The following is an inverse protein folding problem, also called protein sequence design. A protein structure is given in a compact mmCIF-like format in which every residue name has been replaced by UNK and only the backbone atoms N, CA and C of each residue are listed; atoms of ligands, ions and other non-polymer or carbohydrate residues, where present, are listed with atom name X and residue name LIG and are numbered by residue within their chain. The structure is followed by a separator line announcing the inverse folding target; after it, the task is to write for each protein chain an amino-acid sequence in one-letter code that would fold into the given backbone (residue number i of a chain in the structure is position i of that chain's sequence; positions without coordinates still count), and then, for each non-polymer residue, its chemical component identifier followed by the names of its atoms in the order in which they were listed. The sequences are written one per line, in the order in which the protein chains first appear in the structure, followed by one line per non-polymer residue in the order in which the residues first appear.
data_IF_241009976337
#
_entry.id   IF_241009976337
#
_cell.length_a   1.000
_cell.length_b   1.000
_cell.length_c   1.000
_cell.angle_alpha   90.00
_cell.angle_beta   90.00
_cell.angle_gamma   90.00
#
_symmetry.space_group_name_H-M   'P 1'
#
loop_
_entity.id
_entity.type
_entity.pdbx_description
1 polymer ?
#
# COMPACT_ATOMS: atom_id res chain seq x y z
N UNK A 1 -15.56 23.42 -0.90
CA UNK A 1 -15.22 21.94 -1.98
C UNK A 1 -14.02 22.11 -2.89
N UNK A 2 -13.28 21.53 -3.04
CA UNK A 2 -12.14 20.91 -3.73
C UNK A 2 -13.21 21.16 -5.10
N UNK A 3 -12.08 21.94 -6.20
CA UNK A 3 -12.67 22.41 -7.54
C UNK A 3 -11.92 21.51 -8.26
N UNK A 4 -12.05 20.31 -9.61
CA UNK A 4 -10.87 20.04 -10.26
C UNK A 4 -11.31 20.97 -11.46
N UNK A 5 -12.42 21.32 -11.81
CA UNK A 5 -12.49 22.30 -12.90
C UNK A 5 -11.28 23.61 -12.84
N UNK A 6 -11.07 23.80 -11.59
CA UNK A 6 -10.33 25.21 -11.44
C UNK A 6 -8.26 25.10 -11.42
N UNK A 7 -8.07 24.36 -12.77
CA UNK A 7 -6.63 23.95 -13.22
C UNK A 7 -5.97 25.15 -13.27
N UNK A 8 -5.01 25.33 -11.57
CA UNK A 8 -4.10 26.20 -11.55
C UNK A 8 -2.95 25.80 -12.10
N UNK A 9 -2.12 26.31 -12.83
CA UNK A 9 -0.94 26.25 -13.83
C UNK A 9 0.29 26.48 -12.69
N UNK A 10 0.78 25.38 -12.84
CA UNK A 10 2.26 24.99 -11.41
C UNK A 10 2.70 26.55 -11.20
N UNK A 11 2.95 27.13 -12.12
CA UNK A 11 3.63 28.43 -12.04
C UNK A 11 3.07 29.01 -11.48
N UNK A 12 1.76 29.58 -11.14
CA UNK A 12 0.46 29.83 -10.40
C UNK A 12 -0.02 29.51 -9.38
N UNK A 13 0.50 28.83 -8.74
CA UNK A 13 -0.03 27.68 -8.05
C UNK A 13 0.74 28.39 -6.69
N UNK A 14 -0.18 28.71 -5.17
CA UNK A 14 -0.07 29.40 -4.19
C UNK A 14 1.30 28.12 -3.13
N UNK A 15 2.39 28.57 -2.91
CA UNK A 15 3.38 27.70 -2.64
C UNK A 15 3.08 27.84 -1.12
N UNK A 16 1.91 28.17 -0.38
CA UNK A 16 2.30 28.17 1.37
C UNK A 16 1.69 26.77 1.60
N UNK A 17 2.52 26.05 2.09
CA UNK A 17 1.89 24.24 2.86
C UNK A 17 0.26 24.25 3.63
N UNK A 18 0.11 23.28 3.18
CA UNK A 18 -1.64 22.89 3.50
C UNK A 18 -2.32 23.64 3.16
N UNK A 19 -4.03 23.92 3.88
CA UNK A 19 -5.25 24.35 3.05
C UNK A 19 -4.85 25.69 3.64
N UNK A 20 -5.45 27.08 2.40
CA UNK A 20 -5.85 27.89 2.74
C UNK A 20 -6.54 28.62 3.97
N UNK A 21 -7.35 27.94 4.64
CA UNK A 21 -8.11 28.22 5.58
C UNK A 21 -8.23 26.50 6.39
N UNK A 22 -8.30 27.47 7.70
CA UNK A 22 -9.21 26.10 9.02
C UNK A 22 -10.34 25.50 8.88
N UNK A 23 -11.22 25.83 7.86
CA UNK A 23 -12.87 24.87 7.95
C UNK A 23 -12.96 23.82 6.99
N UNK A 24 -12.48 23.16 7.42
CA UNK A 24 -12.09 21.50 7.32
C UNK A 24 -12.26 20.61 8.47
N UNK A 25 -12.30 19.52 8.52
CA UNK A 25 -12.57 18.58 9.31
C UNK A 25 -11.19 18.27 10.23
N UNK A 26 -10.55 18.04 11.36
CA UNK A 26 -9.22 17.76 12.06
C UNK A 26 -9.48 16.93 13.49
N UNK A 27 -8.68 16.37 13.47
CA UNK A 27 -8.62 15.51 15.10
C UNK A 27 -9.95 14.59 15.12
N UNK A 28 -10.64 14.02 14.19
CA UNK A 28 -11.57 13.10 14.16
C UNK A 28 -11.21 11.43 14.22
N UNK A 29 -11.99 10.70 15.23
CA UNK A 29 -11.48 9.27 15.53
C UNK A 29 -12.85 8.78 14.87
N UNK A 30 -12.33 7.53 13.83
CA UNK A 30 -13.52 6.48 13.50
C UNK A 30 -12.84 5.54 14.56
N UNK A 31 -12.93 4.76 15.27
CA UNK A 31 -12.92 3.95 16.44
C UNK A 31 -13.40 2.68 16.77
N UNK A 32 -13.09 1.25 16.48
CA UNK A 32 -13.85 0.36 17.54
C UNK A 32 -15.11 0.04 16.57
N UNK A 33 -15.85 -0.03 14.89
CA UNK A 33 -16.58 -0.33 14.29
C UNK A 33 -16.49 -1.52 13.70
N UNK A 34 -17.99 -2.12 13.53
CA UNK A 34 -17.58 -3.29 12.94
C UNK A 34 -18.15 -2.94 11.01
N UNK A 35 -17.66 -2.87 10.01
CA UNK A 35 -18.59 -1.93 9.09
C UNK A 35 -18.49 -3.52 7.94
N UNK A 36 -19.59 -3.77 7.62
CA UNK A 36 -19.09 -4.80 6.55
C UNK A 36 -20.52 -4.41 5.37
N UNK A 37 -20.74 -5.39 4.05
CA UNK A 37 -21.72 -5.34 3.09
C UNK A 37 -22.28 -4.19 3.09
N UNK A 38 -21.53 -3.34 2.81
CA UNK A 38 -21.96 -1.94 2.31
C UNK A 38 -21.58 -2.34 0.86
N UNK A 39 -21.69 -0.45 0.21
CA UNK A 39 -22.31 -0.75 -1.22
C UNK A 39 -22.68 -1.80 -2.29
N UNK A 40 -24.10 -2.12 -1.25
CA UNK A 40 -25.15 -3.15 -2.29
C UNK A 40 -25.67 -2.88 -3.69
N UNK A 41 -26.13 -0.89 -3.74
CA UNK A 41 -26.47 -0.64 -4.26
C UNK A 41 -24.99 0.64 -5.38
N UNK A 42 -24.87 1.83 -4.61
CA UNK A 42 -23.71 2.36 -5.33
C UNK A 42 -22.33 1.80 -4.76
N UNK A 43 -21.35 1.35 -6.17
CA UNK A 43 -19.96 0.54 -5.75
C UNK A 43 -18.77 1.53 -5.55
N UNK A 44 -19.52 2.72 -5.62
CA UNK A 44 -17.99 3.09 -5.19
C UNK A 44 -17.79 4.33 -3.97
N UNK A 45 -17.87 3.31 -3.05
CA UNK A 45 -17.79 3.42 -1.80
C UNK A 45 -16.55 3.28 -1.06
N UNK A 46 -16.38 3.44 0.32
CA UNK A 46 -15.24 2.91 1.53
C UNK A 46 -16.35 2.95 2.67
N UNK A 47 -15.46 1.34 3.49
CA UNK A 47 -15.83 2.20 4.80
C UNK A 47 -15.25 2.74 5.60
N UNK A 48 -14.19 4.02 5.51
CA UNK A 48 -13.61 4.99 6.01
C UNK A 48 -13.65 5.57 4.81
N UNK A 49 -14.06 6.43 4.53
CA UNK A 49 -13.27 7.97 3.51
C UNK A 49 -12.76 8.97 4.33
N UNK A 50 -11.49 9.42 4.06
CA UNK A 50 -10.87 10.53 4.49
C UNK A 50 -10.69 11.61 2.88
N UNK A 51 -11.19 12.85 3.36
CA UNK A 51 -10.87 13.48 2.50
C UNK A 51 -10.90 15.17 2.71
N UNK A 52 -10.52 16.05 2.29
CA UNK A 52 -10.28 17.70 2.72
C UNK A 52 -10.21 17.92 4.45
N UNK A 53 -9.05 16.91 4.86
CA UNK A 53 -9.29 16.84 5.94
C UNK A 53 -7.84 16.73 6.72
N UNK A 54 -7.25 16.85 7.92
CA UNK A 54 -6.01 16.60 8.45
C UNK A 54 -6.23 15.99 9.64
N UNK A 55 -5.29 15.12 10.26
CA UNK A 55 -4.81 14.48 11.42
C UNK A 55 -6.53 13.66 11.92
N UNK A 56 -6.41 13.07 11.10
CA UNK A 56 -7.75 11.80 11.06
C UNK A 56 -7.24 10.50 11.52
N UNK A 57 -7.87 10.06 12.55
CA UNK A 57 -7.17 8.58 13.19
C UNK A 57 -8.71 7.47 12.60
N UNK A 58 -7.98 6.52 12.23
CA UNK A 58 -9.25 5.36 11.60
C UNK A 58 -8.07 4.27 12.60
N UNK A 59 -8.45 3.56 13.72
CA UNK A 59 -8.15 2.59 14.55
C UNK A 59 -9.36 1.19 15.26
N UNK A 60 -8.50 0.28 14.93
CA UNK A 60 -9.35 -0.59 15.86
C UNK A 60 -10.77 -1.54 15.48
N UNK A 61 -11.07 -1.18 13.81
CA UNK A 61 -12.53 -1.20 13.09
C UNK A 61 -12.21 -2.56 12.50
N UNK A 62 -13.09 -3.09 12.31
CA UNK A 62 -13.03 -4.69 11.26
C UNK A 62 -14.11 -4.48 10.11
N UNK A 63 -13.56 -4.06 9.01
CA UNK A 63 -14.27 -4.09 7.94
C UNK A 63 -13.94 -4.55 6.42
N UNK A 64 -14.67 -5.68 6.00
CA UNK A 64 -15.17 -6.48 5.24
C UNK A 64 -16.28 -6.56 4.36
N UNK A 65 -16.04 -7.02 3.19
CA UNK A 65 -17.50 -7.68 1.74
C UNK A 65 -17.68 -5.77 1.40
N UNK A 66 -16.69 -5.76 0.87
CA UNK A 66 -16.83 -4.47 0.28
C UNK A 66 -16.95 -4.26 -1.39
N UNK A 67 -17.37 -3.44 -1.99
CA UNK A 67 -17.06 -3.49 -3.33
C UNK A 67 -16.55 -3.00 -3.70
N UNK A 68 -15.68 -2.07 -2.79
CA UNK A 68 -14.48 -1.58 -3.22
C UNK A 68 -13.14 -1.03 -1.97
N UNK A 69 -12.64 -0.29 -1.78
CA UNK A 69 -12.07 0.30 -0.97
C UNK A 69 -12.45 -0.04 1.00
N UNK A 70 -11.62 -0.51 1.47
CA UNK A 70 -11.54 -0.74 3.16
C UNK A 70 -11.83 0.60 3.96
N UNK A 71 -10.65 1.14 3.43
CA UNK A 71 -10.38 2.47 3.89
C UNK A 71 -9.58 3.10 3.08
N UNK A 72 -10.47 4.74 2.69
CA UNK A 72 -9.79 5.40 1.68
C UNK A 72 -9.28 6.52 2.23
N UNK A 73 -8.31 7.35 1.37
CA UNK A 73 -7.86 8.88 1.86
C UNK A 73 -7.53 9.20 0.14
N UNK A 74 -8.49 10.22 -0.18
CA UNK A 74 -8.59 10.83 -1.11
C UNK A 74 -8.40 12.39 -1.20
N UNK A 75 -8.86 13.21 -2.02
CA UNK A 75 -8.77 14.06 -2.49
C UNK A 75 -8.43 15.25 -1.12
N UNK A 76 -7.29 16.44 -1.52
CA UNK A 76 -7.32 17.50 -0.18
C UNK A 76 -7.06 16.56 1.27
N UNK A 77 -6.09 15.81 1.19
CA UNK A 77 -5.27 15.11 2.28
C UNK A 77 -4.31 16.07 2.92
N UNK A 78 -4.21 16.91 4.03
CA UNK A 78 -3.34 17.58 4.44
C UNK A 78 -2.41 16.90 5.38
N UNK A 79 -2.55 15.55 5.36
CA UNK A 79 -1.48 14.80 6.16
C UNK A 79 -2.23 14.69 7.83
N UNK A 80 -0.93 14.05 8.44
CA UNK A 80 -0.91 13.87 9.84
C UNK A 80 -2.19 12.70 10.51
N UNK A 81 -2.65 11.63 9.49
CA UNK A 81 -3.53 10.97 9.47
C UNK A 81 -2.82 9.77 10.06
N UNK A 82 -3.70 8.84 10.74
CA UNK A 82 -3.36 7.42 11.60
C UNK A 82 -4.24 6.70 11.40
N UNK A 83 -3.96 5.34 10.38
CA UNK A 83 -4.46 4.40 10.00
C UNK A 83 -3.70 2.67 11.24
N UNK A 84 -4.40 2.74 12.27
CA UNK A 84 -3.88 1.44 13.26
C UNK A 84 -4.68 0.59 13.65
N UNK A 85 -4.20 -0.86 13.85
CA UNK A 85 -4.79 -1.66 14.43
C UNK A 85 -6.09 -2.06 14.04
N UNK A 86 -6.28 -1.55 12.00
CA UNK A 86 -7.72 -1.87 11.77
C UNK A 86 -7.42 -3.73 11.51
N UNK A 87 -8.67 -3.84 10.93
CA UNK A 87 -8.78 -5.34 10.17
C UNK A 87 -9.34 -5.49 8.76
N UNK A 88 -8.46 -5.39 7.67
CA UNK A 88 -9.25 -4.74 6.50
C UNK A 88 -9.22 -6.35 5.62
N UNK A 89 -10.77 -6.47 5.36
CA UNK A 89 -10.11 -7.81 3.91
C UNK A 89 -11.69 -8.31 3.42
N UNK A 90 -11.64 -9.27 2.53
CA UNK A 90 -12.58 -9.24 1.66
C UNK A 90 -13.01 -7.77 0.84
N UNK A 91 -12.19 -6.95 0.08
CA UNK A 91 -12.48 -5.94 -0.34
C UNK A 91 -12.28 -5.72 -2.17
N UNK A 92 -12.75 -4.64 -3.12
CA UNK A 92 -12.64 -4.73 -4.07
C UNK A 92 -13.45 -5.62 -4.39
N UNK A 93 -14.24 -6.33 -4.43
CA UNK A 93 -15.01 -7.28 -4.89
C UNK A 93 -15.92 -7.38 -6.44
N UNK A 94 -15.87 -5.70 -6.48
CA UNK A 94 -17.21 -5.28 -7.50
C UNK A 94 -16.20 -4.41 -8.46
N UNK A 95 -14.81 -4.04 -8.36
CA UNK A 95 -14.14 -2.65 -8.53
C UNK A 95 -13.11 -3.23 -9.00
N UNK A 96 -12.01 -2.34 -9.87
CA UNK A 96 -10.51 -3.34 -10.31
C UNK A 96 -9.85 -1.71 -9.96
N UNK A 97 -8.10 -2.05 -9.56
CA UNK A 97 -7.54 -0.96 -9.80
C UNK A 97 -7.60 -0.41 -8.02
N UNK A 98 -7.97 -1.11 -7.22
CA UNK A 98 -8.19 -0.51 -5.82
C UNK A 98 -7.42 -1.24 -4.78
N UNK A 99 -7.27 -1.04 -3.34
CA UNK A 99 -6.77 -1.89 -2.46
C UNK A 99 -7.98 -2.20 -0.89
N UNK A 100 -7.31 -2.90 -0.46
CA UNK A 100 -8.03 -2.52 1.07
C UNK A 100 -7.79 -1.58 2.06
N UNK A 101 -6.37 -0.90 1.96
CA UNK A 101 -6.32 0.45 1.85
C UNK A 101 -6.16 0.98 0.59
N UNK A 102 -6.59 2.13 0.71
CA UNK A 102 -6.47 2.62 -1.33
C UNK A 102 -5.97 4.55 -0.84
N UNK A 103 -5.28 4.83 -1.48
CA UNK A 103 -5.17 6.37 -1.57
C UNK A 103 -4.86 6.89 -2.99
N UNK A 104 -5.22 8.29 -2.98
CA UNK A 104 -4.58 9.31 -4.10
C UNK A 104 -4.38 10.50 -3.60
N UNK A 105 -2.85 11.29 -3.94
CA UNK A 105 -3.24 12.46 -3.43
C UNK A 105 -3.35 13.25 -4.52
N UNK A 106 -3.25 13.20 -5.70
CA UNK A 106 -3.63 14.31 -6.53
C UNK A 106 -3.28 15.94 -6.32
N UNK A 107 -2.07 15.72 -5.48
CA UNK A 107 -1.87 16.89 -4.99
C UNK A 107 -1.54 18.42 -5.95
N UNK A 108 -1.59 19.50 -5.87
CA UNK A 108 -1.83 20.59 -6.79
C UNK A 108 -0.88 20.96 -7.66
N UNK A 109 0.31 20.04 -7.46
CA UNK A 109 1.24 19.75 -8.99
C UNK A 109 1.24 19.21 -9.28
N UNK A 110 0.20 17.71 -9.47
CA UNK A 110 0.03 16.44 -9.63
C UNK A 110 -0.28 16.57 -11.10
N UNK A 111 0.53 15.90 -11.88
CA UNK A 111 -0.15 15.60 -12.95
C UNK A 111 0.09 14.16 -13.99
N UNK A 112 -0.99 13.50 -14.56
CA UNK A 112 -1.09 12.13 -15.16
C UNK A 112 0.32 12.28 -16.00
N UNK A 113 1.32 13.00 -16.36
CA UNK A 113 2.61 12.75 -17.28
C UNK A 113 3.90 12.85 -16.15
N UNK A 114 3.98 11.74 -16.07
CA UNK A 114 5.55 11.98 -15.17
C UNK A 114 6.38 12.73 -15.43
N UNK A 115 6.81 12.90 -16.47
CA UNK A 115 7.97 13.88 -16.75
C UNK A 115 7.43 14.91 -16.37
N UNK A 116 6.47 15.64 -16.42
CA UNK A 116 5.85 16.73 -15.72
C UNK A 116 6.01 17.31 -14.38
N UNK A 117 5.68 16.15 -13.53
CA UNK A 117 6.00 15.92 -12.22
C UNK A 117 7.30 16.25 -11.69
N UNK A 118 8.07 15.34 -12.29
CA UNK A 118 9.41 14.84 -12.21
C UNK A 118 10.22 16.76 -12.60
N UNK A 119 9.87 16.85 -14.07
CA UNK A 119 10.27 18.80 -13.85
C UNK A 119 9.95 19.33 -12.85
N UNK A 120 9.01 19.45 -12.30
CA UNK A 120 7.99 20.69 -11.14
C UNK A 120 9.05 20.17 -9.73
N UNK A 121 8.85 19.23 -9.29
CA UNK A 121 9.76 19.08 -8.14
C UNK A 121 11.26 19.08 -8.26
N UNK A 122 12.29 18.68 -9.58
CA UNK A 122 13.35 19.02 -9.88
C UNK A 122 13.82 20.75 -10.07
N UNK A 123 12.56 21.66 -10.83
CA UNK A 123 12.78 22.96 -10.41
C UNK A 123 12.16 23.70 -9.43
N UNK A 124 11.45 22.86 -8.25
CA UNK A 124 10.92 23.04 -6.90
C UNK A 124 10.79 22.45 -5.96
N UNK A 125 12.09 21.83 -5.64
CA UNK A 125 11.94 20.95 -4.29
C UNK A 125 11.48 21.14 -2.85
N UNK A 126 10.78 20.64 -2.72
CA UNK A 126 9.82 20.69 -1.55
C UNK A 126 7.99 20.94 -1.65
N UNK A 127 7.89 21.18 -3.22
CA UNK A 127 6.63 21.36 -3.45
C UNK A 127 5.59 20.29 -3.38
N UNK A 128 6.35 19.11 -3.50
CA UNK A 128 5.82 17.51 -3.28
C UNK A 128 5.05 16.94 -1.89
N UNK A 129 5.59 18.48 -0.99
CA UNK A 129 4.89 18.25 0.80
C UNK A 129 4.07 18.97 0.74
N UNK A 130 3.98 20.08 0.34
CA UNK A 130 3.25 21.41 0.21
C UNK A 130 1.61 20.68 0.69
N UNK A 131 0.91 19.69 -0.28
CA UNK A 131 -0.30 19.28 0.65
C UNK A 131 -0.60 18.31 1.95
N UNK A 132 0.79 17.70 1.82
CA UNK A 132 0.94 16.38 3.21
C UNK A 132 2.46 16.99 3.70
N UNK A 133 1.76 17.87 4.50
CA UNK A 133 2.56 18.68 5.47
C UNK A 133 3.11 18.02 6.89
N UNK A 134 2.23 16.86 7.36
CA UNK A 134 2.70 16.02 8.11
C UNK A 134 2.69 14.46 7.77
N UNK A 135 3.18 13.39 8.31
CA UNK A 135 3.11 12.06 7.50
C UNK A 135 1.94 11.12 7.94
N UNK A 136 1.67 10.98 7.02
CA UNK A 136 0.58 9.40 6.96
C UNK A 136 1.21 8.13 7.29
N UNK A 137 0.57 8.23 8.58
CA UNK A 137 0.80 6.58 9.55
C UNK A 137 -0.23 5.84 9.20
N UNK A 138 0.60 4.83 8.64
CA UNK A 138 -0.02 3.49 8.44
C UNK A 138 0.49 2.69 9.43
N UNK A 139 0.09 1.66 10.45
CA UNK A 139 0.27 0.84 11.33
C UNK A 139 -0.05 -0.05 12.34
N UNK A 140 0.23 -1.13 12.30
CA UNK A 140 -0.22 -1.89 13.06
C UNK A 140 -1.64 -2.70 12.44
N UNK A 141 -1.90 -2.78 11.52
CA UNK A 141 -2.94 -3.44 10.40
C UNK A 141 -3.04 -4.62 9.71
N UNK A 142 -3.83 -5.17 9.61
CA UNK A 142 -4.24 -6.38 9.07
C UNK A 142 -5.00 -5.88 7.17
N UNK A 143 -3.99 -6.12 5.99
CA UNK A 143 -4.92 -6.01 5.43
C UNK A 143 -4.88 -7.32 4.79
N UNK A 144 -5.71 -7.82 3.70
CA UNK A 144 -6.21 -8.64 2.72
C UNK A 144 -7.15 -8.49 1.87
N UNK A 145 -6.71 -8.59 0.93
CA UNK A 145 -7.42 -8.03 -0.46
C UNK A 145 -6.68 -9.71 -1.57
N UNK A 146 -7.45 -10.28 -2.36
CA UNK A 146 -7.70 -11.19 -3.28
C UNK A 146 -7.73 -10.69 -4.47
N UNK A 147 -8.61 -9.17 -4.59
CA UNK A 147 -9.12 -8.97 -6.26
C UNK A 147 -8.58 -7.51 -6.25
N UNK A 148 -7.25 -7.50 -5.57
CA UNK A 148 -6.89 -5.67 -5.62
C UNK A 148 -5.65 -5.87 -4.63
N UNK A 149 -4.94 -4.73 -4.07
CA UNK A 149 -3.70 -4.36 -3.60
C UNK A 149 -4.27 -5.17 -2.16
N UNK A 150 -2.90 -4.80 -1.44
CA UNK A 150 -3.76 -4.53 0.77
C UNK A 150 -3.46 -3.33 0.54
N UNK A 151 -2.45 -2.58 0.13
CA UNK A 151 -2.06 -1.21 0.44
C UNK A 151 -1.77 -0.45 -1.06
N UNK A 152 -2.59 0.15 -1.40
CA UNK A 152 -2.80 1.29 -2.78
C UNK A 152 -2.69 2.24 -2.26
N UNK A 153 -0.77 2.92 -3.00
CA UNK A 153 -0.63 4.45 -3.13
C UNK A 153 -0.70 4.65 -4.21
N UNK A 154 -1.23 5.71 -4.91
CA UNK A 154 -1.84 5.82 -6.56
C UNK A 154 -1.86 7.13 -6.46
N UNK A 155 -1.74 7.17 -7.45
CA UNK A 155 -1.74 8.67 -8.13
C UNK A 155 -1.25 9.94 -7.16
N UNK A 156 0.28 10.10 -7.21
CA UNK A 156 0.57 10.76 -6.13
C UNK A 156 0.51 10.92 -4.68
N UNK A 157 0.10 9.54 -4.21
CA UNK A 157 0.68 9.39 -3.16
C UNK A 157 1.56 9.64 -2.29
N UNK A 158 1.64 11.11 -1.15
CA UNK A 158 3.19 11.22 -0.58
C UNK A 158 3.10 11.69 1.02
N UNK A 159 4.79 11.05 1.24
CA UNK A 159 4.86 11.13 2.19
C UNK A 159 3.85 10.76 3.65
N UNK A 160 4.34 9.09 3.73
CA UNK A 160 3.98 8.32 4.07
C UNK A 160 4.89 7.37 5.25
N UNK A 161 4.58 7.33 6.01
CA UNK A 161 5.06 5.90 7.34
C UNK A 161 4.35 4.94 7.36
N UNK A 162 5.00 4.05 7.01
CA UNK A 162 3.83 2.19 6.64
C UNK A 162 4.80 1.43 7.69
N UNK A 163 4.59 1.14 8.77
CA UNK A 163 5.07 0.03 9.67
C UNK A 163 4.58 -0.73 10.00
N UNK A 164 4.59 -1.98 10.60
CA UNK A 164 4.40 -2.95 11.15
C UNK A 164 2.84 -3.51 10.92
N UNK A 165 2.50 -3.64 9.48
CA UNK A 165 1.83 -4.21 9.33
C UNK A 165 1.85 -5.75 8.66
N UNK A 166 0.47 -6.13 8.72
CA UNK A 166 0.73 -7.49 7.81
C UNK A 166 -0.36 -7.62 6.74
N UNK A 167 0.16 -7.75 5.40
CA UNK A 167 0.12 -7.72 4.05
C UNK A 167 -0.53 -8.75 3.64
N UNK A 168 -1.66 -9.33 3.84
CA UNK A 168 -2.22 -11.04 3.55
C UNK A 168 -1.78 -11.44 1.43
N UNK A 169 -2.16 -11.04 1.13
CA UNK A 169 -2.87 -11.05 -0.59
C UNK A 169 -2.46 -10.30 -1.33
N UNK A 170 -2.67 -9.02 -1.40
CA UNK A 170 -2.52 -8.44 -2.19
C UNK A 170 -0.91 -7.80 -2.52
N UNK A 171 -0.57 -7.03 -1.51
CA UNK A 171 1.08 -6.65 -1.54
C UNK A 171 0.32 -5.15 -1.47
N UNK A 172 1.46 -4.64 -1.64
CA UNK A 172 2.14 -3.02 -1.58
C UNK A 172 2.18 -2.45 -2.83
N UNK A 173 1.33 -1.84 -3.08
CA UNK A 173 1.79 -1.11 -4.82
C UNK A 173 1.91 1.00 -4.53
N UNK A 174 2.91 1.16 -5.35
CA UNK A 174 3.35 2.54 -5.08
C UNK A 174 3.14 2.89 -6.44
N UNK A 175 2.50 3.90 -7.08
CA UNK A 175 2.77 4.72 -8.14
C UNK A 175 3.34 5.90 -7.71
N UNK A 176 3.17 7.06 -8.54
CA UNK A 176 3.68 8.32 -8.28
C UNK A 176 3.66 8.72 -6.93
N UNK A 177 4.75 9.58 -6.31
CA UNK A 177 4.62 10.33 -5.06
C UNK A 177 5.92 10.35 -4.44
N UNK A 178 6.15 10.50 -3.26
CA UNK A 178 7.44 11.21 -2.60
C UNK A 178 7.65 10.55 -1.26
N UNK A 179 8.93 10.07 -0.74
CA UNK A 179 9.24 10.57 0.75
C UNK A 179 8.43 9.48 1.32
N UNK A 180 7.97 7.69 0.63
CA UNK A 180 7.71 6.83 1.24
C UNK A 180 8.18 6.02 2.22
N UNK A 181 8.44 5.71 3.73
CA UNK A 181 8.64 5.08 4.31
C UNK A 181 8.39 3.52 4.92
N UNK A 182 8.53 2.67 4.05
CA UNK A 182 8.22 1.26 4.34
C UNK A 182 9.09 0.51 4.82
N UNK A 183 8.77 -0.02 6.19
CA UNK A 183 9.78 -0.75 7.51
C UNK A 183 8.91 -1.71 8.05
N UNK A 184 9.89 -2.58 8.60
CA UNK A 184 9.19 -3.34 9.81
C UNK A 184 7.68 -4.24 9.17
N UNK A 185 7.27 -4.71 8.16
CA UNK A 185 5.85 -5.19 7.76
C UNK A 185 6.27 -6.50 6.92
N UNK A 186 5.07 -7.66 6.86
CA UNK A 186 5.20 -8.96 6.60
C UNK A 186 4.51 -8.52 5.38
N UNK A 187 4.48 -8.81 4.10
CA UNK A 187 4.12 -9.09 2.75
C UNK A 187 4.06 -10.41 2.61
N UNK A 188 2.46 -10.95 2.90
CA UNK A 188 2.60 -12.56 2.62
C UNK A 188 2.17 -12.62 1.30
N UNK A 189 2.46 -13.91 0.36
CA UNK A 189 1.77 -14.39 -0.44
C UNK A 189 1.93 -13.49 -1.96
N UNK A 190 2.07 -12.13 -1.70
CA UNK A 190 2.36 -11.06 -2.76
C UNK A 190 3.31 -10.13 -1.84
N UNK A 191 3.82 -9.14 -2.78
CA UNK A 191 4.72 -8.42 -2.27
C UNK A 191 4.80 -6.54 -2.96
N UNK A 192 5.76 -5.95 -3.27
CA UNK A 192 6.14 -5.20 -3.30
C UNK A 192 6.05 -4.54 -4.71
N UNK A 193 4.86 -3.93 -5.21
CA UNK A 193 4.78 -3.69 -6.58
C UNK A 193 4.51 -2.18 -6.88
N UNK A 194 5.96 -1.77 -7.60
CA UNK A 194 6.37 0.13 -7.90
C UNK A 194 6.03 0.06 -9.59
N UNK A 195 4.89 -0.35 -9.71
CA UNK A 195 4.45 0.25 -11.16
C UNK A 195 5.18 1.41 -11.69
N UNK A 196 5.57 2.53 -10.91
CA UNK A 196 6.00 3.82 -11.22
C UNK A 196 6.62 4.46 -10.22
N UNK A 197 8.09 4.75 -10.70
CA UNK A 197 8.58 5.03 -9.36
C UNK A 197 9.64 6.70 -10.13
N UNK A 198 9.00 7.93 -9.33
CA UNK A 198 9.82 9.03 -9.90
C UNK A 198 11.28 9.14 -9.59
N UNK A 199 12.11 9.48 -10.08
CA UNK A 199 13.10 9.71 -9.92
C UNK A 199 13.80 9.90 -8.65
N UNK A 200 13.44 10.90 -8.32
CA UNK A 200 14.29 11.34 -6.48
C UNK A 200 12.54 11.56 -6.02
N UNK A 201 12.12 10.00 -6.01
CA UNK A 201 10.80 9.97 -4.88
C UNK A 201 11.19 9.82 -3.52
N UNK A 202 12.39 9.78 -3.34
CA UNK A 202 12.83 9.64 -1.77
C UNK A 202 12.33 8.43 -1.19
N UNK A 203 12.11 7.26 -1.86
CA UNK A 203 11.06 6.57 -1.07
C UNK A 203 12.24 5.17 -0.60
N UNK A 204 12.13 4.91 0.53
CA UNK A 204 12.35 3.74 1.86
C UNK A 204 11.83 2.34 1.94
N UNK A 205 12.42 1.20 1.84
CA UNK A 205 11.81 -0.03 1.26
C UNK A 205 12.93 -0.91 2.37
N UNK A 206 12.68 -0.88 3.93
CA UNK A 206 13.44 -1.59 4.40
C UNK A 206 12.91 -2.41 5.37
N UNK A 207 13.92 -3.39 6.23
CA UNK A 207 13.80 -4.05 7.35
C UNK A 207 12.11 -5.10 7.13
N UNK A 208 11.80 -5.24 6.02
CA UNK A 208 10.43 -5.83 5.71
C UNK A 208 11.03 -7.37 5.48
N UNK A 209 9.32 -8.23 5.68
CA UNK A 209 9.34 -9.77 5.36
C UNK A 209 8.80 -10.28 4.25
N UNK A 210 9.55 -10.53 3.42
CA UNK A 210 8.40 -10.66 2.02
C UNK A 210 8.86 -12.17 1.68
N UNK A 211 7.60 -12.74 1.22
CA UNK A 211 7.30 -14.33 1.15
C UNK A 211 7.86 -14.24 -0.51
N UNK A 212 7.61 -13.60 -1.47
CA UNK A 212 7.84 -14.14 -2.86
C UNK A 212 8.65 -12.45 -3.49
N UNK A 213 8.84 -12.69 -4.51
CA UNK A 213 10.01 -11.53 -5.27
C UNK A 213 9.25 -10.34 -5.38
N UNK A 214 9.88 -9.16 -5.81
CA UNK A 214 9.00 -8.10 -6.02
C UNK A 214 8.50 -7.85 -7.21
N UNK A 215 7.86 -7.07 -7.60
CA UNK A 215 6.97 -7.38 -8.85
C UNK A 215 7.11 -5.88 -9.73
N UNK A 216 7.80 -5.28 -10.09
CA UNK A 216 8.46 -4.26 -10.40
C UNK A 216 7.22 -4.15 -12.09
N UNK A 217 7.24 -2.94 -12.24
CA UNK A 217 6.12 -2.99 -13.14
C UNK A 217 6.54 -1.53 -14.07
N UNK A 218 7.33 -1.46 -15.61
CA UNK A 218 7.61 -0.04 -16.28
C UNK A 218 8.66 0.94 -15.52
N UNK A 219 9.44 0.83 -14.61
CA UNK A 219 10.60 0.90 -13.55
C UNK A 219 11.52 1.17 -14.75
N UNK A 220 12.27 2.31 -14.16
CA UNK A 220 13.30 2.81 -14.78
C UNK A 220 14.60 3.41 -13.08
N UNK A 221 13.65 3.67 -12.26
CA UNK A 221 14.62 3.79 -11.04
C UNK A 221 14.09 3.47 -9.60
N UNK A 222 14.99 3.16 -8.68
CA UNK A 222 14.41 2.76 -7.35
C UNK A 222 14.58 3.55 -6.58
N UNK A 223 13.77 4.09 -6.14
CA UNK A 223 13.84 5.20 -4.69
C UNK A 223 15.24 5.62 -3.78
N UNK A 224 15.26 5.42 -3.03
CA UNK A 224 16.36 6.22 -2.09
C UNK A 224 16.82 5.07 -1.71
N UNK A 225 16.57 3.88 -0.63
CA UNK A 225 16.91 2.71 -0.47
C UNK A 225 16.04 1.27 -0.01
N UNK A 226 16.50 0.42 -1.04
CA UNK A 226 15.80 -0.89 -0.99
C UNK A 226 16.75 -1.77 -0.53
N UNK A 227 16.69 -2.11 0.75
CA UNK A 227 17.65 -2.86 1.63
C UNK A 227 17.50 -3.49 2.38
N UNK A 228 18.32 -4.83 3.18
CA UNK A 228 18.36 -5.24 4.54
C UNK A 228 16.65 -5.59 4.98
N UNK A 229 16.11 -6.05 4.07
CA UNK A 229 15.18 -6.72 3.69
C UNK A 229 15.02 -8.60 4.05
N UNK A 230 14.00 -9.15 4.57
CA UNK A 230 14.11 -10.54 4.61
C UNK A 230 13.30 -11.35 3.51
N UNK A 231 13.88 -12.28 2.83
CA UNK A 231 12.95 -12.74 1.47
C UNK A 231 12.83 -14.68 2.24
N UNK A 232 12.02 -15.38 2.11
CA UNK A 232 11.66 -17.04 2.31
C UNK A 232 11.89 -17.56 1.26
N UNK A 233 12.67 -16.80 0.23
CA UNK A 233 13.50 -17.83 -0.63
C UNK A 233 14.75 -17.15 -1.50
N UNK A 234 16.08 -18.10 -1.32
CA UNK A 234 17.41 -17.25 -2.26
C UNK A 234 16.85 -16.49 -3.57
N UNK A 235 16.15 -17.49 -4.39
CA UNK A 235 16.03 -16.58 -5.61
C UNK A 235 14.82 -15.66 -5.93
N UNK A 236 14.15 -15.14 -4.95
CA UNK A 236 13.75 -14.16 -4.69
C UNK A 236 14.79 -12.98 -4.02
N UNK A 237 15.69 -13.30 -3.41
CA UNK A 237 17.01 -12.32 -2.72
C UNK A 237 17.41 -12.16 -3.96
N UNK A 238 17.96 -13.34 -4.69
CA UNK A 238 19.17 -13.65 -5.81
C UNK A 238 18.20 -12.46 -7.07
N UNK A 239 16.96 -12.40 -7.22
CA UNK A 239 16.06 -11.30 -8.47
C UNK A 239 16.42 -10.02 -7.93
N UNK A 240 16.20 -9.60 -6.57
CA UNK A 240 16.41 -8.04 -6.11
C UNK A 240 17.90 -7.75 -6.18
N UNK A 241 18.86 -8.69 -6.11
CA UNK A 241 20.08 -8.39 -6.05
C UNK A 241 20.93 -7.92 -7.58
N UNK A 242 20.16 -8.82 -8.38
CA UNK A 242 20.63 -8.73 -9.75
C UNK A 242 19.97 -7.23 -10.26
N UNK A 243 19.10 -6.69 -9.66
CA UNK A 243 18.63 -5.52 -10.24
C UNK A 243 19.42 -4.05 -8.76
N UNK A 244 20.45 -4.45 -8.18
CA UNK A 244 21.52 -3.94 -7.41
C UNK A 244 21.05 -3.31 -5.99
N UNK A 245 19.78 -4.32 -5.63
CA UNK A 245 18.90 -4.10 -4.48
C UNK A 245 19.24 -4.86 -3.41
N UNK A 246 19.41 -4.54 -2.20
CA UNK A 246 19.47 -5.55 -1.09
C UNK A 246 20.36 -6.40 -0.84
N UNK A 247 21.36 -5.05 -0.77
CA UNK A 247 22.93 -6.12 -0.11
C UNK A 247 23.19 -6.58 0.68
N UNK A 248 22.40 -5.89 1.78
CA UNK A 248 22.55 -6.31 2.94
C UNK A 248 21.64 -7.13 3.40
N UNK A 249 20.78 -7.79 2.85
CA UNK A 249 19.24 -8.69 2.60
C UNK A 249 19.21 -9.65 2.84
N UNK A 250 18.49 -10.97 3.65
CA UNK A 250 19.04 -11.55 4.29
C UNK A 250 17.65 -12.76 3.76
N UNK A 251 17.93 -14.31 3.49
CA UNK A 251 17.05 -15.51 3.10
C UNK A 251 17.17 -16.07 3.91
N UNK A 252 15.72 -16.78 3.99
CA UNK A 252 15.64 -18.39 4.63
C UNK A 252 13.80 -18.84 5.02
N UNK A 253 14.26 -19.40 6.56
CA UNK A 253 12.85 -19.53 7.20
C UNK A 253 12.79 -18.28 8.36
N UNK A 254 11.43 -17.74 7.96
CA UNK A 254 11.39 -16.52 9.08
C UNK A 254 11.01 -17.35 10.17
N UNK A 255 10.67 -18.55 10.51
CA UNK A 255 10.52 -19.49 11.46
C UNK A 255 9.14 -18.16 12.37
N UNK A 256 7.95 -18.15 11.91
CA UNK A 256 6.46 -17.57 11.88
C UNK A 256 5.72 -18.63 13.12
N UNK A 257 5.46 -18.33 14.36
CA UNK A 257 5.05 -19.26 15.25
C UNK A 257 3.76 -20.19 14.78
N UNK A 258 2.78 -19.50 13.81
CA UNK A 258 2.26 -19.87 13.36
C UNK A 258 1.68 -19.26 11.99
N UNK A 259 1.81 -19.25 10.79
CA UNK A 259 1.17 -18.32 9.61
C UNK A 259 0.33 -19.15 9.05
N UNK A 260 -0.35 -20.60 9.35
CA UNK A 260 -1.66 -21.14 8.81
C UNK A 260 -2.76 -20.06 10.01
N UNK A 261 -2.39 -19.81 10.67
CA UNK A 261 -3.73 -19.34 11.60
C UNK A 261 -3.58 -17.65 11.74
N UNK A 262 -2.21 -17.12 10.62
CA UNK A 262 -2.40 -15.56 10.54
C UNK A 262 -1.66 -15.45 11.87
N UNK A 263 -0.46 -16.01 12.73
CA UNK A 263 0.07 -15.63 13.49
C UNK A 263 1.64 -15.43 12.73
N UNK A 264 1.92 -14.31 12.34
CA UNK A 264 3.23 -14.13 11.84
C UNK A 264 4.22 -13.81 12.49
N UNK A 265 3.77 -13.81 14.00
CA UNK A 265 5.94 -13.25 15.10
C UNK A 265 6.82 -14.31 14.57
N UNK A 266 7.69 -13.83 14.62
CA UNK A 266 8.98 -14.75 14.30
C UNK A 266 9.44 -15.22 15.49
N UNK A 267 10.41 -16.52 15.89
CA UNK A 267 10.28 -17.00 16.84
C UNK A 267 12.14 -16.06 17.59
N UNK A 268 12.30 -15.93 18.57
CA UNK A 268 13.30 -15.25 18.91
C UNK A 268 15.05 -15.88 18.22
N UNK A 269 14.66 -17.04 18.02
CA UNK A 269 15.69 -17.46 16.49
C UNK A 269 15.64 -17.09 15.11
N UNK A 270 14.91 -16.65 14.81
CA UNK A 270 14.66 -16.07 13.38
C UNK A 270 15.84 -14.93 12.84
N UNK A 271 16.19 -16.07 11.97
CA UNK A 271 16.91 -15.09 11.08
C UNK A 271 16.83 -13.52 10.97
N UNK A 272 15.05 -13.34 10.75
CA UNK A 272 14.71 -12.14 9.96
C UNK A 272 15.34 -11.15 11.22
N UNK A 273 15.19 -11.53 12.67
CA UNK A 273 16.20 -10.50 13.74
C UNK A 273 16.97 -9.70 13.27
N UNK A 274 17.90 -10.37 12.29
CA UNK A 274 19.14 -9.70 12.18
C UNK A 274 19.58 -9.13 11.18
N UNK A 275 18.63 -8.99 10.01
CA UNK A 275 18.31 -7.53 9.14
C UNK A 275 17.58 -6.37 9.43
N UNK A 276 17.28 -6.28 11.07
CA UNK A 276 16.60 -5.38 12.09
C UNK A 276 14.95 -5.40 12.16
N UNK A 277 14.42 -6.98 11.64
CA UNK A 277 13.41 -6.77 11.83
C UNK A 277 12.83 -6.58 13.21
N UNK A 278 11.45 -6.47 13.79
CA UNK A 278 11.35 -6.75 15.06
C UNK A 278 9.59 -7.02 15.35
N UNK A 279 9.07 -7.91 15.93
CA UNK A 279 7.53 -8.68 16.45
C UNK A 279 6.97 -7.25 16.83
N UNK A 280 5.64 -6.87 16.20
CA UNK A 280 4.99 -6.15 16.66
C UNK A 280 3.50 -6.40 17.35
N UNK A 281 2.84 -5.72 17.65
CA UNK A 281 1.64 -6.46 17.91
C UNK A 281 0.47 -6.43 17.27
N UNK A 282 0.08 -7.77 17.01
CA UNK A 282 -0.89 -8.28 16.18
C UNK A 282 -2.48 -8.24 16.62
N UNK A 283 -2.79 -7.27 17.43
CA UNK A 283 -3.93 -7.48 17.78
C UNK A 283 -5.14 -6.67 16.73
N UNK A 284 -6.14 -6.66 15.88
CA UNK A 284 -6.23 -6.21 14.87
C UNK A 284 -7.20 -5.89 14.93
N UNK A 285 -8.00 -5.49 14.08
CA UNK A 285 -10.10 -4.97 14.77
C UNK A 285 -10.53 -4.24 15.90
N UNK A 286 -11.65 -4.53 16.07
CA UNK A 286 -12.41 -3.90 16.89
C UNK A 286 -12.07 -4.73 18.30
N UNK A 287 -12.24 -4.09 19.19
CA UNK A 287 -11.81 -4.25 20.82
C UNK A 287 -12.78 -4.51 21.62
N UNK A 288 -14.01 -4.23 21.31
CA UNK A 288 -15.13 -4.48 22.14
C UNK A 288 -15.38 -5.68 22.09
N UNK A 289 -15.85 -6.44 23.12
CA UNK A 289 -16.55 -7.54 23.50
C UNK A 289 -17.72 -8.17 22.39
N UNK A 290 -18.84 -7.47 22.26
CA UNK A 290 -19.54 -7.67 21.49
C UNK A 290 -19.61 -7.63 20.15
N UNK A 291 -18.87 -5.97 19.89
CA UNK A 291 -18.66 -6.74 18.15
C UNK A 291 -17.72 -8.01 17.81
N UNK A 292 -16.81 -8.47 18.88
CA UNK A 292 -15.18 -9.36 18.58
C UNK A 292 -16.16 -10.80 18.71
N UNK A 293 -17.52 -10.97 18.96
CA UNK A 293 -18.20 -12.19 18.87
C UNK A 293 -19.10 -12.37 17.57
N UNK A 294 -19.05 -11.04 16.70
CA UNK A 294 -19.41 -10.78 15.67
C UNK A 294 -19.15 -10.58 14.55
N UNK A 295 -17.40 -10.02 14.66
CA UNK A 295 -16.70 -9.46 13.49
C UNK A 295 -16.50 -11.52 13.07
N UNK A 296 -16.33 -11.05 12.03
CA UNK A 296 -15.50 -12.28 11.07
C UNK A 296 -13.75 -12.18 10.86
N UNK A 297 -13.38 -13.09 10.73
CA UNK A 297 -11.87 -12.60 10.66
C UNK A 297 -11.41 -13.20 9.43
N UNK A 298 -10.08 -12.68 8.42
CA UNK A 298 -9.81 -13.07 7.03
C UNK A 298 -9.60 -14.96 7.32
N UNK A 299 -10.25 -15.49 5.85
CA UNK A 299 -9.04 -16.65 5.64
C UNK A 299 -8.08 -16.56 5.07
N UNK A 300 -7.52 -17.10 6.18
CA UNK A 300 -5.82 -17.24 5.91
C UNK A 300 -5.24 -18.41 5.29
N UNK A 301 -4.64 -17.94 3.92
CA UNK A 301 -4.11 -18.97 2.74
C UNK A 301 -2.92 -19.22 3.39
N UNK A 302 -2.55 -20.60 3.33
CA UNK A 302 -0.90 -20.71 3.19
C UNK A 302 -0.04 -20.27 2.50
N UNK A 303 1.24 -20.28 3.45
CA UNK A 303 1.96 -19.71 2.62
C UNK A 303 2.99 -20.04 1.25
N UNK A 304 3.19 -19.54 0.49
CA UNK A 304 3.52 -19.77 -1.31
C UNK A 304 5.18 -19.59 -1.13
N UNK A 305 5.78 -21.36 -0.79
CA UNK A 305 6.73 -21.29 -0.72
C UNK A 305 7.73 -21.33 -2.07
N UNK A 306 6.81 -21.63 -2.81
CA UNK A 306 7.58 -21.63 -4.43
C UNK A 306 6.50 -20.78 -5.58
N UNK A 307 6.86 -19.34 -5.51
CA UNK A 307 6.10 -18.72 -6.55
C UNK A 307 7.75 -18.39 -7.43
N UNK A 308 8.02 -19.41 -8.43
CA UNK A 308 8.05 -19.81 -9.89
C UNK A 308 7.18 -19.23 -10.16
N UNK A 309 7.14 -18.22 -11.43
CA UNK A 309 6.04 -17.57 -12.14
C UNK A 309 5.90 -18.60 -13.18
N UNK A 310 4.59 -19.32 -12.49
CA UNK A 310 3.67 -20.45 -13.49
C UNK A 310 3.52 -19.07 -14.64
N UNK A 311 4.46 -19.87 -15.64
CA UNK A 311 4.23 -19.24 -16.83
C UNK A 311 2.70 -19.62 -17.44
N UNK A 312 1.62 -18.92 -17.23
CA UNK A 312 0.52 -18.93 -18.08
C UNK A 312 0.36 -19.73 -19.47
N UNK A 313 -0.32 -20.93 -19.46
CA UNK A 313 -0.25 -20.92 -21.28
C UNK A 313 -0.46 -19.95 -21.85
N UNK A 314 0.45 -20.33 -22.95
CA UNK A 314 0.78 -19.15 -24.12
C UNK A 314 0.14 -19.74 -25.31
N UNK A 315 -0.75 -19.21 -26.10
CA UNK A 315 -1.36 -19.05 -27.04
C UNK A 315 -0.81 -18.57 -28.23
N UNK A 316 -0.37 -19.16 -29.31
CA UNK A 316 0.20 -18.47 -30.93
C UNK A 316 -0.82 -18.25 -31.42
N UNK A 317 -1.54 -17.16 -32.28
CA UNK A 317 -2.06 -16.86 -32.61
C UNK A 317 -1.96 -15.73 -33.70
N UNK A 318 -2.01 -16.28 -35.22
CA UNK A 318 -2.31 -15.24 -36.16
C UNK A 318 -0.61 -14.73 -35.82
N UNK A 319 0.30 -15.14 -35.74
CA UNK A 319 1.46 -14.75 -35.10
C UNK A 319 1.83 -13.76 -34.01
N UNK A 320 1.00 -13.89 -33.30
CA UNK A 320 0.92 -13.12 -31.79
C UNK A 320 0.95 -13.92 -31.18
N UNK A 321 1.50 -13.84 -29.94
CA UNK A 321 1.67 -14.76 -28.41
C UNK A 321 0.62 -14.10 -27.62
N UNK A 322 -0.22 -14.61 -27.29
CA UNK A 322 -1.85 -14.61 -26.43
C UNK A 322 -1.29 -15.32 -24.84
N UNK A 323 -1.31 -14.90 -23.91
CA UNK A 323 -1.59 -15.74 -22.35
C UNK A 323 -2.47 -14.22 -21.86
N UNK A 324 -3.18 -15.04 -20.89
CA UNK A 324 -4.40 -14.59 -20.11
C UNK A 324 -3.50 -13.81 -19.11
N UNK A 325 -4.33 -12.51 -18.35
CA UNK A 325 -3.64 -11.76 -17.51
C UNK A 325 -4.40 -12.90 -15.56
N UNK A 326 -3.05 -13.21 -15.45
CA UNK A 326 -3.06 -13.69 -14.12
C UNK A 326 -3.11 -13.30 -13.06
N UNK A 327 -1.65 -12.06 -13.19
CA UNK A 327 -1.46 -11.53 -12.03
C UNK A 327 -1.71 -10.10 -11.90
N UNK A 328 -2.09 -9.12 -10.64
CA UNK A 328 -2.18 -8.22 -10.59
C UNK A 328 -1.25 -6.93 -11.11
N UNK A 329 0.48 -7.43 -11.33
CA UNK A 329 1.12 -7.00 -11.73
C UNK A 329 1.02 -6.89 -13.28
N UNK A 330 0.46 -7.97 -14.14
CA UNK A 330 0.26 -7.84 -15.73
C UNK A 330 -1.03 -6.99 -15.75
N UNK A 331 -2.32 -7.38 -15.17
CA UNK A 331 -3.27 -6.38 -14.98
C UNK A 331 -3.01 -4.78 -15.13
N UNK A 332 -2.07 -4.28 -14.04
CA UNK A 332 -1.32 -2.84 -13.73
C UNK A 332 -0.90 -2.64 -15.39
N UNK A 333 0.11 -3.36 -15.84
CA UNK A 333 0.71 -3.44 -16.84
C UNK A 333 0.05 -3.13 -18.09
N UNK A 334 -1.02 -3.87 -18.02
CA UNK A 334 -1.68 -3.59 -19.11
C UNK A 334 -2.97 -2.78 -19.02
N UNK A 335 -2.51 -1.88 -18.06
CA UNK A 335 -3.81 -0.71 -17.93
C UNK A 335 -4.99 -1.19 -17.72
N UNK A 336 -5.55 -2.41 -17.07
CA UNK A 336 -7.04 -2.92 -16.56
C UNK A 336 -6.96 -2.52 -15.30
N UNK A 337 -8.24 -1.86 -15.00
CA UNK A 337 -8.76 -1.39 -14.12
C UNK A 337 -10.03 -2.08 -13.49
#
# INVERSE_FOLDING_TARGET
AFRYELFVPWTEMDYTPGPKTNNYPQYCVAEDNLIHDIGLVEKQVAGVQISMSAHITTRHNSIYNLPRAGINIGDGCWGGHIIEYNDVFNTVLETGDHGAFNSWGRDRFWSPERAVIDSIVAAKPGIELLDVIDPIIIRNNRFHCDHGWDIDLDDGSSNYEIYNNVCVSGGLKFREGYTRIVKNNILVNNTFHPPVWLKKSGDDFLHNIVTTPYAPILMNNWGNKIDSNFFLSEAGLAEAQKLGLDKHSRWGDAAFANAKSGNYRVSSSSPALAIGFRNFDMNFGVTNKRLKQEAKVPLIKNLLTNVGQEKGEQIEWLGAKFKNIETLGEQSAAGLH
#
